data_IF_536301453485
#
_entry.id   IF_536301453485
#
_cell.length_a   1.000
_cell.length_b   1.000
_cell.length_c   1.000
_cell.angle_alpha   90.00
_cell.angle_beta   90.00
_cell.angle_gamma   90.00
#
_symmetry.space_group_name_H-M   'P 1'
#
loop_
_entity.id
_entity.type
_entity.pdbx_description
1 polymer ?
#
# COMPACT_ATOMS: atom_id res chain seq x y z
N UNK A 1 -74.14 54.07 -0.97
CA UNK A 1 -75.25 55.12 -1.60
C UNK A 1 -74.45 56.23 -1.77
N UNK A 2 -74.86 56.60 -2.65
CA UNK A 2 -74.94 58.87 -2.78
C UNK A 2 -73.30 59.20 -2.30
N UNK A 3 -73.13 60.31 -2.65
CA UNK A 3 -73.73 61.32 -3.27
C UNK A 3 -72.41 62.44 -3.40
N UNK A 4 -71.51 62.88 -4.46
CA UNK A 4 -71.60 63.59 -4.92
C UNK A 4 -70.96 65.12 -4.49
N UNK A 5 -70.20 65.65 -4.95
CA UNK A 5 -70.32 67.53 -4.97
C UNK A 5 -69.55 68.26 -4.05
N UNK A 6 -69.44 68.99 -4.15
CA UNK A 6 -68.90 70.07 -5.58
C UNK A 6 -67.92 71.02 -5.06
N UNK A 7 -66.65 71.44 -5.82
CA UNK A 7 -66.57 72.44 -7.30
C UNK A 7 -66.10 74.21 -6.68
N UNK A 8 -65.65 74.47 -7.53
CA UNK A 8 -65.37 76.01 -7.04
C UNK A 8 -63.82 75.95 -6.74
N UNK A 9 -62.87 76.85 -7.33
CA UNK A 9 -62.44 77.31 -8.86
C UNK A 9 -61.12 78.38 -8.60
N UNK A 10 -60.30 77.71 -9.76
CA UNK A 10 -59.42 78.80 -10.48
C UNK A 10 -58.16 79.06 -10.06
N UNK A 11 -57.14 79.50 -9.88
CA UNK A 11 -55.79 80.20 -9.54
C UNK A 11 -54.41 79.66 -10.24
N UNK A 12 -54.40 80.16 -11.86
CA UNK A 12 -52.86 79.81 -12.40
C UNK A 12 -52.04 80.71 -12.10
N UNK A 13 -51.01 80.59 -11.85
CA UNK A 13 -49.46 81.10 -12.65
C UNK A 13 -48.47 80.62 -11.98
N UNK A 14 -47.42 80.17 -11.79
CA UNK A 14 -46.01 79.95 -11.96
C UNK A 14 -45.18 81.17 -11.17
N UNK A 15 -44.73 80.62 -9.82
CA UNK A 15 -42.83 80.93 -10.25
C UNK A 15 -41.86 80.28 -9.67
N UNK A 16 -41.18 79.42 -10.54
CA UNK A 16 -39.78 78.20 -9.95
C UNK A 16 -38.74 80.00 -9.56
N UNK A 17 -38.67 79.51 -8.69
CA UNK A 17 -37.19 80.89 -8.06
C UNK A 17 -36.26 80.27 -6.30
N UNK A 18 -35.41 80.19 -6.63
CA UNK A 18 -34.60 79.32 -5.29
C UNK A 18 -35.40 80.32 -4.28
N UNK A 19 -35.68 79.58 -3.13
CA UNK A 19 -35.00 80.21 -1.82
C UNK A 19 -33.53 79.51 -1.27
N UNK A 20 -33.41 79.94 -0.33
CA UNK A 20 -31.85 79.66 0.30
C UNK A 20 -31.52 78.32 0.94
N UNK A 21 -31.14 77.38 0.78
CA UNK A 21 -31.12 76.66 2.20
C UNK A 21 -30.00 77.53 3.45
N UNK A 22 -30.41 77.72 4.34
CA UNK A 22 -29.78 78.23 5.19
C UNK A 22 -28.71 77.27 6.00
N UNK A 23 -27.45 77.14 5.34
CA UNK A 23 -26.47 76.28 6.03
C UNK A 23 -26.21 76.46 8.01
N UNK A 24 -25.97 75.19 8.66
CA UNK A 24 -26.09 75.65 9.62
C UNK A 24 -23.72 75.93 9.91
N UNK A 25 -23.68 76.71 10.51
CA UNK A 25 -22.77 76.80 10.65
C UNK A 25 -21.99 76.10 11.49
N UNK A 26 -20.51 75.86 12.05
CA UNK A 26 -19.78 74.74 12.17
C UNK A 26 -19.44 75.07 13.65
N UNK A 27 -19.56 75.65 14.46
CA UNK A 27 -19.23 76.21 15.76
C UNK A 27 -19.97 75.44 16.93
N UNK A 28 -20.38 74.56 16.87
CA UNK A 28 -21.15 74.15 18.33
C UNK A 28 -20.65 72.25 18.39
N UNK A 29 -19.38 72.05 18.68
CA UNK A 29 -19.07 70.48 18.99
C UNK A 29 -19.16 70.30 20.29
N UNK A 30 -20.61 70.29 20.64
CA UNK A 30 -20.28 69.15 22.32
C UNK A 30 -21.81 68.28 21.81
N UNK A 31 -21.73 67.50 21.73
CA UNK A 31 -22.62 65.91 21.78
C UNK A 31 -23.96 66.36 21.33
N UNK A 32 -23.72 66.20 19.29
CA UNK A 32 -24.83 65.41 18.42
C UNK A 32 -24.96 64.22 18.84
N UNK A 33 -25.98 64.09 19.68
CA UNK A 33 -26.41 62.64 19.94
C UNK A 33 -27.16 62.00 18.62
N UNK A 34 -26.88 61.76 17.54
CA UNK A 34 -27.14 60.95 16.73
C UNK A 34 -28.42 59.50 16.70
N UNK A 35 -29.36 59.29 16.23
CA UNK A 35 -30.06 58.35 16.41
C UNK A 35 -30.03 57.53 15.26
N UNK A 36 -29.80 57.76 13.67
CA UNK A 36 -29.35 57.46 12.63
C UNK A 36 -28.24 58.10 11.51
N UNK A 37 -27.57 57.12 10.66
CA UNK A 37 -26.94 57.71 9.44
C UNK A 37 -27.15 58.68 8.84
N UNK A 38 -28.65 58.99 8.73
CA UNK A 38 -29.16 59.82 8.03
C UNK A 38 -28.91 61.42 8.74
N UNK A 39 -28.49 61.52 9.71
CA UNK A 39 -28.34 62.94 10.52
C UNK A 39 -26.81 63.06 10.63
N UNK A 40 -25.82 62.12 10.42
CA UNK A 40 -24.34 62.82 10.24
C UNK A 40 -24.37 63.69 9.06
N UNK A 41 -23.05 64.08 8.85
CA UNK A 41 -22.05 64.55 7.26
C UNK A 41 -22.13 63.76 6.58
N UNK A 42 -22.02 63.79 5.29
CA UNK A 42 -21.71 63.20 3.92
C UNK A 42 -20.16 62.20 4.16
N UNK A 43 -19.90 61.74 4.03
CA UNK A 43 -18.72 59.87 4.59
C UNK A 43 -18.73 60.46 6.03
N UNK A 44 -20.30 60.33 7.07
CA UNK A 44 -19.77 60.24 8.59
C UNK A 44 -21.67 59.40 8.91
N UNK A 45 -21.28 58.32 9.94
CA UNK A 45 -22.44 57.54 10.33
C UNK A 45 -22.18 57.35 11.64
N UNK A 46 -23.75 56.97 11.70
CA UNK A 46 -23.96 57.21 13.67
C UNK A 46 -23.41 55.79 13.70
N UNK A 47 -22.49 56.02 15.21
CA UNK A 47 -21.82 55.24 15.73
C UNK A 47 -21.81 55.22 17.09
N UNK A 48 -22.51 54.32 18.17
CA UNK A 48 -22.85 54.40 19.23
C UNK A 48 -23.41 56.06 19.71
N UNK A 49 -24.45 56.03 18.91
CA UNK A 49 -24.68 57.69 19.12
C UNK A 49 -24.26 59.04 18.68
N UNK A 50 -22.78 58.77 17.98
CA UNK A 50 -21.91 59.81 17.87
C UNK A 50 -21.99 59.68 15.83
N UNK A 51 -21.57 61.42 15.48
CA UNK A 51 -21.54 60.83 14.06
C UNK A 51 -19.96 60.92 14.02
N UNK A 52 -19.57 60.20 13.33
CA UNK A 52 -18.00 59.81 13.01
C UNK A 52 -17.33 59.64 11.63
N UNK A 53 -16.53 60.13 11.51
CA UNK A 53 -15.95 59.83 10.18
C UNK A 53 -15.58 58.33 9.83
N UNK A 54 -15.90 57.95 8.93
CA UNK A 54 -16.04 56.52 7.90
C UNK A 54 -14.73 56.33 7.40
N UNK A 55 -13.83 55.71 8.12
CA UNK A 55 -12.04 55.47 7.89
C UNK A 55 -12.02 53.78 7.04
N UNK A 56 -10.89 53.32 7.08
CA UNK A 56 -10.18 51.98 7.34
C UNK A 56 -10.75 51.42 8.33
N UNK A 57 -11.47 50.13 8.81
CA UNK A 57 -11.79 49.55 10.09
C UNK A 57 -10.07 49.64 10.78
N UNK A 58 -10.37 49.77 11.98
CA UNK A 58 -9.57 49.71 12.83
C UNK A 58 -9.92 48.88 14.15
N UNK A 59 -8.98 48.19 14.87
CA UNK A 59 -9.32 46.41 15.68
C UNK A 59 -9.47 47.28 17.40
N UNK A 60 -10.90 48.47 17.44
CA UNK A 60 -10.79 48.94 18.75
C UNK A 60 -12.07 49.01 19.04
N UNK A 61 -13.17 48.50 18.82
CA UNK A 61 -14.56 48.05 19.35
C UNK A 61 -15.52 48.68 18.43
N UNK A 62 -14.85 50.11 17.82
CA UNK A 62 -15.85 50.63 17.23
C UNK A 62 -15.81 50.48 15.61
N UNK A 63 -17.10 50.67 15.22
CA UNK A 63 -17.37 50.39 13.73
C UNK A 63 -16.76 51.80 13.03
N UNK A 64 -15.31 51.63 12.28
CA UNK A 64 -14.97 52.86 12.15
C UNK A 64 -14.79 53.11 10.85
N UNK A 65 -15.09 52.34 9.94
CA UNK A 65 -15.72 51.95 8.41
C UNK A 65 -17.32 52.15 8.31
N UNK A 66 -18.13 52.23 9.27
CA UNK A 66 -19.48 52.10 9.35
C UNK A 66 -20.22 51.31 8.71
N UNK A 67 -19.82 50.21 8.56
CA UNK A 67 -20.66 49.26 8.10
C UNK A 67 -22.04 48.62 8.87
N UNK A 68 -21.88 48.79 9.82
CA UNK A 68 -22.90 48.83 11.01
C UNK A 68 -22.26 47.52 12.06
N UNK A 69 -21.63 46.95 11.54
CA UNK A 69 -20.53 45.98 12.66
C UNK A 69 -19.52 46.73 13.17
N UNK A 70 -19.19 45.61 14.19
CA UNK A 70 -17.27 46.63 14.99
C UNK A 70 -16.49 45.49 14.44
N UNK A 71 -15.40 46.03 13.73
CA UNK A 71 -13.94 45.22 13.77
C UNK A 71 -14.48 43.79 13.34
N UNK A 72 -15.42 43.77 12.17
CA UNK A 72 -15.44 42.21 11.49
C UNK A 72 -14.59 42.18 10.33
N UNK A 73 -13.73 43.19 9.49
CA UNK A 73 -12.84 42.75 8.66
C UNK A 73 -11.74 42.33 9.41
N UNK A 74 -11.36 42.29 10.78
CA UNK A 74 -10.42 41.51 11.61
C UNK A 74 -10.75 40.04 11.45
N UNK A 75 -9.44 39.12 11.49
CA UNK A 75 -9.57 38.14 11.27
C UNK A 75 -9.51 37.59 12.99
N UNK A 76 -10.48 37.67 13.79
CA UNK A 76 -10.85 37.30 15.56
C UNK A 76 -10.40 35.93 15.97
N UNK A 77 -10.49 34.89 14.99
CA UNK A 77 -10.35 33.69 14.88
C UNK A 77 -8.68 33.13 14.79
N UNK A 78 -8.27 33.20 13.69
CA UNK A 78 -6.97 33.13 13.06
C UNK A 78 -5.76 33.81 13.62
N UNK A 79 -5.67 35.57 13.67
CA UNK A 79 -4.58 36.65 13.40
C UNK A 79 -4.10 36.44 14.83
N UNK A 80 -3.26 36.18 14.52
CA UNK A 80 -1.80 36.49 15.68
C UNK A 80 -1.99 37.71 16.71
N UNK A 81 -2.69 38.24 15.97
CA UNK A 81 -2.66 39.78 16.88
C UNK A 81 -4.00 40.54 17.37
N UNK A 82 -4.98 39.26 16.87
CA UNK A 82 -6.22 39.58 17.37
C UNK A 82 -7.34 38.27 17.77
N UNK A 83 -6.08 37.38 18.29
CA UNK A 83 -6.74 36.41 18.60
C UNK A 83 -7.96 36.86 19.88
N UNK A 84 -9.43 35.88 19.37
CA UNK A 84 -10.74 36.16 20.03
C UNK A 84 -10.98 37.54 20.39
N UNK A 85 -10.17 38.55 20.36
CA UNK A 85 -10.18 40.09 20.84
C UNK A 85 -9.45 40.84 19.88
N UNK A 86 -9.94 42.06 19.71
CA UNK A 86 -8.98 43.11 18.96
C UNK A 86 -7.74 42.79 20.06
N UNK A 87 -6.62 43.14 19.23
CA UNK A 87 -5.33 43.49 20.60
C UNK A 87 -4.50 42.30 21.15
N UNK A 88 -5.60 41.15 21.14
CA UNK A 88 -5.16 40.32 21.80
C UNK A 88 -4.45 39.06 21.06
N UNK A 89 -2.94 39.39 20.96
CA UNK A 89 -2.24 38.03 20.91
C UNK A 89 -2.59 36.45 20.69
N UNK A 90 -2.72 35.62 20.21
CA UNK A 90 -3.06 34.61 20.48
C UNK A 90 -1.33 33.64 21.50
N UNK A 91 -1.72 34.03 22.56
CA UNK A 91 -1.16 33.10 23.79
C UNK A 91 -2.33 32.76 24.38
N UNK A 92 -2.96 31.59 24.10
CA UNK A 92 -3.64 30.31 25.15
C UNK A 92 -3.48 28.83 24.78
N UNK A 93 -3.70 28.04 26.10
CA UNK A 93 -3.57 26.07 26.34
C UNK A 93 -4.56 26.14 25.61
N UNK A 94 -4.29 25.10 24.97
CA UNK A 94 -5.65 24.37 23.70
C UNK A 94 -6.35 23.53 25.14
N UNK A 95 -7.56 23.67 24.80
CA UNK A 95 -8.99 23.20 25.95
C UNK A 95 -9.84 22.22 25.10
N UNK A 96 -9.73 20.90 24.28
CA UNK A 96 -10.74 20.49 23.49
C UNK A 96 -10.54 20.84 22.59
N UNK A 97 -9.48 21.07 21.67
CA UNK A 97 -9.88 21.66 20.14
C UNK A 97 -9.78 23.28 20.20
N UNK A 98 -10.24 23.80 21.50
CA UNK A 98 -10.69 25.08 21.16
C UNK A 98 -9.26 26.19 22.24
N UNK A 99 -8.75 26.72 21.19
CA UNK A 99 -7.12 27.87 22.46
C UNK A 99 -8.25 28.26 23.15
N UNK A 100 -7.88 28.62 24.33
CA UNK A 100 -8.64 28.99 25.37
C UNK A 100 -7.82 30.17 26.14
N UNK A 101 -8.11 31.40 25.60
CA UNK A 101 -7.31 32.50 25.73
C UNK A 101 -7.60 32.84 27.10
N UNK A 102 -7.94 32.42 27.79
CA UNK A 102 -8.09 33.01 29.57
C UNK A 102 -6.70 32.88 30.44
N UNK A 103 -5.52 32.09 29.63
CA UNK A 103 -4.61 31.89 30.72
C UNK A 103 -2.78 32.11 29.41
N UNK A 104 -3.00 32.95 28.88
CA UNK A 104 -1.89 33.58 28.18
C UNK A 104 -0.47 32.83 27.59
N UNK A 105 -1.06 31.50 27.21
CA UNK A 105 0.08 30.90 26.39
C UNK A 105 -0.22 30.24 24.94
N UNK A 106 0.69 30.75 23.76
CA UNK A 106 0.28 30.32 22.41
C UNK A 106 -0.42 29.27 21.75
N UNK A 107 -1.18 29.31 20.54
CA UNK A 107 -1.57 27.59 19.84
C UNK A 107 -0.20 27.78 18.83
N UNK A 108 0.73 26.67 19.28
CA UNK A 108 1.68 26.22 18.97
C UNK A 108 1.29 26.17 17.10
N UNK A 109 2.72 26.42 16.33
CA UNK A 109 1.78 26.76 14.77
C UNK A 109 2.09 24.90 14.17
N UNK A 110 2.07 24.34 14.47
CA UNK A 110 2.30 22.65 14.32
C UNK A 110 2.47 22.34 15.71
N UNK A 111 1.61 21.14 15.96
CA UNK A 111 2.01 19.65 16.64
C UNK A 111 3.01 19.17 17.02
N UNK A 112 3.78 19.81 18.37
CA UNK A 112 4.74 19.05 18.89
C UNK A 112 4.87 17.69 18.72
N UNK A 113 4.18 16.81 19.68
CA UNK A 113 4.01 15.44 20.17
C UNK A 113 2.89 15.30 19.54
N UNK A 114 3.44 13.77 19.11
CA UNK A 114 2.04 13.04 19.22
C UNK A 114 1.55 12.20 20.79
N UNK A 115 1.03 13.32 20.89
CA UNK A 115 -0.51 12.34 22.20
C UNK A 115 -2.15 12.44 21.55
N UNK A 116 -2.46 12.70 21.00
CA UNK A 116 -3.49 12.43 20.42
C UNK A 116 -4.66 13.57 21.08
N UNK A 117 -3.64 14.93 20.88
CA UNK A 117 -4.67 15.76 21.54
C UNK A 117 -4.25 16.85 20.38
N UNK A 118 -5.26 18.10 20.29
CA UNK A 118 -4.66 18.82 19.01
C UNK A 118 -3.78 20.20 20.00
N UNK A 119 -2.72 20.20 20.01
CA UNK A 119 -2.21 21.07 20.55
C UNK A 119 -1.85 22.50 20.39
N UNK A 120 -2.18 22.58 18.80
CA UNK A 120 -1.96 23.76 18.11
C UNK A 120 -3.72 24.56 18.08
N UNK A 121 -4.11 23.82 18.48
CA UNK A 121 -6.11 23.82 18.41
C UNK A 121 -6.00 24.22 16.50
N UNK A 122 -5.68 23.41 15.55
CA UNK A 122 -6.17 23.91 14.56
C UNK A 122 -6.83 23.07 13.79
N UNK A 123 -7.47 22.06 14.49
CA UNK A 123 -8.74 21.41 14.16
C UNK A 123 -8.24 19.73 13.86
N UNK A 124 -6.70 19.71 13.65
CA UNK A 124 -6.07 18.84 13.33
C UNK A 124 -5.69 18.29 14.14
N UNK A 125 -5.21 16.67 14.74
CA UNK A 125 -4.45 15.66 15.78
C UNK A 125 -2.93 15.32 15.08
N UNK A 126 -2.56 15.90 15.80
CA UNK A 126 -0.81 15.54 15.53
C UNK A 126 -0.51 15.43 14.33
N UNK A 127 -1.04 16.71 13.64
CA UNK A 127 -0.70 16.99 12.21
C UNK A 127 1.26 17.20 11.93
N UNK A 128 1.57 16.90 10.85
CA UNK A 128 3.06 16.86 10.76
C UNK A 128 3.79 15.73 11.44
N UNK A 129 2.86 15.11 12.38
CA UNK A 129 4.14 13.93 13.29
C UNK A 129 3.49 12.32 12.78
N UNK A 130 1.95 12.11 11.90
CA UNK A 130 1.76 11.07 11.56
C UNK A 130 2.41 10.38 10.27
N UNK A 131 2.56 9.40 10.49
CA UNK A 131 2.95 8.38 9.40
C UNK A 131 2.25 8.22 8.33
N UNK A 132 3.04 7.63 7.07
CA UNK A 132 1.94 7.26 6.33
C UNK A 132 0.84 6.51 6.17
N UNK A 133 0.86 5.89 7.61
CA UNK A 133 -0.85 5.22 7.42
C UNK A 133 -1.38 5.94 8.63
N UNK A 134 -1.20 7.72 8.57
CA UNK A 134 -1.57 8.25 9.54
C UNK A 134 -1.61 8.13 11.14
N UNK A 135 -0.65 7.13 11.19
CA UNK A 135 -0.52 7.29 12.81
C UNK A 135 0.88 7.40 13.30
N UNK A 136 1.10 7.63 14.11
CA UNK A 136 2.43 8.04 15.08
C UNK A 136 3.30 6.98 15.20
N UNK A 137 4.88 8.02 14.79
CA UNK A 137 5.80 6.72 15.06
C UNK A 137 6.06 6.18 13.94
N UNK A 138 6.79 5.30 13.68
CA UNK A 138 7.57 4.72 12.40
C UNK A 138 6.20 3.62 11.62
N UNK A 139 6.18 3.38 10.39
CA UNK A 139 5.20 2.17 10.09
C UNK A 139 5.65 1.47 10.47
N UNK A 140 4.54 0.22 10.54
CA UNK A 140 4.87 -1.20 10.55
C UNK A 140 5.32 -1.76 9.54
N UNK A 141 6.59 -2.67 10.31
CA UNK A 141 6.80 -3.80 9.03
C UNK A 141 5.74 -4.93 8.51
N UNK A 142 5.79 -4.76 7.39
CA UNK A 142 4.91 -5.35 6.80
C UNK A 142 5.17 -7.07 7.11
N UNK A 143 3.63 -8.28 7.33
CA UNK A 143 2.87 -9.02 7.58
C UNK A 143 2.38 -10.10 6.72
N UNK A 144 2.90 -11.08 6.28
CA UNK A 144 1.68 -11.29 5.51
C UNK A 144 0.35 -11.40 5.47
N UNK A 145 -0.47 -10.45 5.52
CA UNK A 145 -2.05 -10.56 5.54
C UNK A 145 -2.82 -10.13 4.87
N UNK A 146 -2.20 -9.70 3.49
CA UNK A 146 -2.89 -9.08 2.24
C UNK A 146 -3.31 -7.71 3.05
N UNK A 147 -2.92 -7.22 3.38
CA UNK A 147 -3.44 -5.52 3.93
C UNK A 147 -1.35 -5.24 3.47
N UNK A 148 -1.77 -3.75 3.62
CA UNK A 148 -0.61 -2.56 3.65
C UNK A 148 -0.55 -1.92 4.56
N UNK A 149 0.32 -3.35 5.36
CA UNK A 149 0.62 -2.78 6.69
C UNK A 149 1.61 -1.71 7.36
N UNK A 150 2.41 -1.17 6.11
CA UNK A 150 3.48 0.16 5.86
C UNK A 150 2.98 1.25 5.35
N UNK A 151 1.57 1.24 4.74
CA UNK A 151 0.73 2.18 3.81
C UNK A 151 1.89 2.83 2.61
N UNK A 152 2.57 2.02 1.99
CA UNK A 152 3.54 2.68 0.95
C UNK A 152 2.85 2.40 -0.31
N UNK A 153 1.88 1.76 0.05
CA UNK A 153 0.88 1.57 -1.17
C UNK A 153 0.97 0.44 -2.60
N UNK A 154 2.35 -0.58 -1.32
CA UNK A 154 1.90 -2.26 -1.94
C UNK A 154 1.39 -3.26 -0.90
N UNK A 155 1.87 -4.62 -1.29
CA UNK A 155 0.88 -5.59 -0.06
C UNK A 155 1.90 -6.34 0.03
N UNK A 156 2.39 -6.50 1.27
CA UNK A 156 3.36 -7.55 1.57
C UNK A 156 4.63 -7.99 1.07
N UNK A 157 5.03 -6.88 0.32
CA UNK A 157 6.81 -6.77 -0.33
C UNK A 157 7.63 -7.14 0.77
N UNK A 158 7.74 -6.29 1.61
CA UNK A 158 8.48 -6.88 2.66
C UNK A 158 8.66 -7.82 3.25
N UNK A 159 7.36 -8.92 3.21
CA UNK A 159 7.34 -10.18 3.76
C UNK A 159 7.17 -11.09 2.63
N UNK A 160 6.98 -11.39 1.23
CA UNK A 160 7.38 -12.02 0.27
C UNK A 160 8.47 -12.74 0.69
N UNK A 161 8.51 -14.05 0.32
CA UNK A 161 9.36 -15.57 0.22
C UNK A 161 10.61 -15.32 -1.46
N UNK A 162 11.18 -15.84 -1.37
CA UNK A 162 11.94 -15.95 -2.70
C UNK A 162 11.00 -16.36 -4.08
N UNK A 163 9.95 -16.86 -3.87
CA UNK A 163 8.97 -17.47 -5.23
C UNK A 163 8.43 -16.05 -4.90
N UNK A 164 8.26 -14.57 -4.29
CA UNK A 164 7.18 -13.71 -3.97
C UNK A 164 5.75 -14.18 -3.59
N UNK A 165 5.80 -15.06 -2.64
CA UNK A 165 4.21 -16.07 -2.24
C UNK A 165 4.92 -15.63 -0.57
N UNK A 166 3.65 -15.65 0.47
CA UNK A 166 3.56 -15.37 1.73
C UNK A 166 4.41 -16.57 2.60
N UNK A 167 5.21 -16.40 3.46
CA UNK A 167 5.48 -17.81 3.77
C UNK A 167 7.04 -18.71 3.68
N UNK A 168 7.16 -19.33 4.30
CA UNK A 168 8.63 -20.30 3.72
C UNK A 168 8.03 -20.35 2.56
N UNK A 169 9.24 -20.52 1.80
CA UNK A 169 9.28 -21.63 0.13
C UNK A 169 9.07 -22.70 0.75
N UNK A 170 8.21 -23.83 -0.70
CA UNK A 170 7.89 -25.03 -0.43
C UNK A 170 9.33 -25.90 -0.53
N UNK A 171 8.81 -26.84 -0.26
CA UNK A 171 10.00 -27.84 -0.64
C UNK A 171 9.86 -28.32 -1.99
N UNK A 172 11.09 -28.98 -2.49
CA UNK A 172 11.24 -29.00 -3.74
C UNK A 172 10.02 -30.54 -3.82
N UNK A 173 9.95 -30.83 -5.01
CA UNK A 173 9.14 -31.80 -5.36
C UNK A 173 9.42 -32.27 -6.68
N UNK A 174 9.31 -33.16 -7.41
CA UNK A 174 10.11 -34.03 -8.58
C UNK A 174 8.37 -33.85 -9.47
N UNK A 175 8.49 -32.21 -10.17
CA UNK A 175 7.49 -32.62 -11.52
C UNK A 175 8.20 -31.39 -12.55
N UNK A 176 9.49 -31.15 -12.03
CA UNK A 176 10.42 -30.76 -13.85
C UNK A 176 10.22 -28.89 -12.69
N UNK A 177 9.77 -28.25 -11.68
CA UNK A 177 9.62 -27.12 -11.48
C UNK A 177 10.43 -27.31 -10.70
N UNK A 178 10.60 -25.87 -10.62
CA UNK A 178 11.74 -24.89 -9.10
C UNK A 178 10.06 -24.61 -8.49
N UNK A 179 10.01 -24.96 -6.98
CA UNK A 179 9.27 -24.99 -6.00
C UNK A 179 9.96 -24.36 -5.20
N UNK A 180 11.26 -24.22 -4.67
CA UNK A 180 11.56 -23.38 -3.28
C UNK A 180 12.71 -22.25 -4.05
N UNK A 181 12.03 -21.71 -5.16
CA UNK A 181 12.67 -20.60 -6.24
C UNK A 181 13.70 -20.36 -5.84
N UNK A 182 15.02 -21.25 -5.70
CA UNK A 182 16.70 -20.99 -6.00
C UNK A 182 16.95 -20.62 -6.81
N UNK A 183 16.49 -21.32 -8.55
CA UNK A 183 16.63 -21.65 -9.98
C UNK A 183 16.87 -22.82 -10.05
N UNK A 184 16.72 -23.60 -9.67
CA UNK A 184 17.31 -24.95 -9.93
C UNK A 184 16.37 -26.18 -10.10
N UNK A 185 15.35 -26.89 -10.54
CA UNK A 185 14.81 -27.42 -10.68
C UNK A 185 14.77 -28.81 -9.87
N UNK A 186 14.11 -29.43 -8.99
CA UNK A 186 14.24 -30.70 -9.00
C UNK A 186 15.58 -31.13 -8.00
N UNK A 187 16.36 -30.17 -7.64
CA UNK A 187 17.84 -30.20 -6.74
C UNK A 187 17.40 -31.30 -5.65
N UNK A 188 18.62 -31.67 -5.11
CA UNK A 188 18.79 -32.77 -4.61
C UNK A 188 17.85 -33.65 -4.10
N UNK A 189 16.44 -34.00 -5.09
CA UNK A 189 15.29 -34.77 -5.67
C UNK A 189 15.77 -36.04 -6.64
N UNK A 190 16.92 -35.61 -7.17
CA UNK A 190 17.67 -36.64 -8.30
C UNK A 190 18.21 -37.33 -7.97
N UNK A 191 18.30 -38.59 -8.62
CA UNK A 191 19.36 -39.76 -8.60
C UNK A 191 20.71 -39.60 -9.17
N UNK A 192 21.30 -40.52 -9.09
CA UNK A 192 22.59 -40.45 -9.68
C UNK A 192 22.53 -40.32 -11.65
N UNK A 193 21.33 -40.91 -12.20
CA UNK A 193 21.16 -40.36 -13.51
C UNK A 193 20.49 -38.82 -13.67
N UNK A 194 20.29 -38.15 -12.59
CA UNK A 194 19.56 -37.23 -12.86
C UNK A 194 18.23 -37.07 -13.30
N UNK A 195 17.70 -38.40 -13.11
CA UNK A 195 16.57 -38.76 -13.06
C UNK A 195 15.49 -38.72 -11.53
N UNK A 196 14.05 -38.66 -11.50
CA UNK A 196 13.52 -38.41 -9.60
C UNK A 196 13.31 -40.16 -9.82
N UNK A 197 13.49 -40.04 -8.38
CA UNK A 197 13.23 -41.32 -7.47
C UNK A 197 14.44 -42.47 -7.44
N UNK A 198 14.17 -43.75 -7.11
CA UNK A 198 15.41 -44.86 -6.90
C UNK A 198 16.29 -44.95 -8.47
N UNK A 199 17.29 -45.32 -8.38
CA UNK A 199 18.06 -45.64 -9.19
C UNK A 199 17.90 -46.69 -9.53
N UNK A 200 17.52 -46.97 -10.76
CA UNK A 200 16.89 -48.54 -11.36
C UNK A 200 18.32 -49.17 -11.03
N UNK A 201 17.92 -50.39 -10.90
CA UNK A 201 18.64 -51.64 -11.15
C UNK A 201 19.54 -52.05 -12.83
N UNK A 202 20.53 -52.59 -12.64
CA UNK A 202 21.51 -52.79 -13.92
C UNK A 202 20.91 -53.58 -14.24
N UNK A 203 20.81 -53.79 -15.56
CA UNK A 203 20.73 -55.05 -16.83
C UNK A 203 21.60 -54.84 -17.58
N UNK A 204 21.91 -56.26 -17.77
CA UNK A 204 23.15 -56.80 -18.87
C UNK A 204 22.95 -56.93 -20.17
N UNK A 205 23.24 -55.32 -20.18
CA UNK A 205 22.82 -54.81 -22.01
C UNK A 205 23.42 -53.81 -22.78
N UNK A 206 25.05 -53.83 -21.95
CA UNK A 206 26.30 -52.88 -22.12
C UNK A 206 25.89 -51.16 -22.06
N UNK A 207 24.83 -51.06 -21.25
CA UNK A 207 24.52 -49.73 -20.74
C UNK A 207 24.41 -49.71 -19.54
N UNK A 208 25.06 -48.36 -18.58
CA UNK A 208 25.42 -47.88 -17.80
C UNK A 208 23.46 -47.51 -17.28
N UNK A 209 23.06 -48.41 -16.72
CA UNK A 209 21.32 -48.33 -16.38
C UNK A 209 21.04 -47.66 -15.13
N UNK A 210 22.23 -48.21 -13.95
CA UNK A 210 22.25 -47.41 -12.86
C UNK A 210 22.57 -46.22 -12.65
N UNK A 211 23.82 -45.95 -13.46
CA UNK A 211 24.34 -44.45 -13.28
C UNK A 211 25.27 -44.38 -12.40
N UNK A 212 26.20 -45.69 -11.85
CA UNK A 212 27.34 -45.25 -10.89
C UNK A 212 28.91 -45.42 -11.98
N UNK A 213 28.50 -45.10 -13.46
CA UNK A 213 29.67 -45.15 -14.51
C UNK A 213 30.63 -45.76 -14.94
N UNK A 214 29.99 -47.10 -14.95
CA UNK A 214 30.15 -48.69 -15.84
C UNK A 214 29.17 -48.96 -16.31
N UNK A 215 29.33 -49.70 -17.03
CA UNK A 215 28.59 -50.77 -17.45
C UNK A 215 28.20 -52.40 -17.55
N UNK A 216 27.47 -52.76 -17.20
CA UNK A 216 27.07 -54.23 -16.57
C UNK A 216 28.16 -54.70 -15.48
N UNK A 217 28.67 -53.78 -14.49
CA UNK A 217 29.67 -54.05 -13.69
C UNK A 217 28.96 -55.05 -12.23
N UNK A 218 27.86 -54.98 -12.29
CA UNK A 218 27.12 -55.30 -11.22
C UNK A 218 26.90 -57.38 -11.24
N UNK A 219 27.31 -57.66 -12.59
CA UNK A 219 27.31 -58.97 -13.36
C UNK A 219 29.02 -59.88 -13.15
N UNK A 220 28.78 -59.62 -11.51
CA UNK A 220 30.60 -60.29 -11.51
C UNK A 220 30.94 -61.25 -12.55
N UNK A 221 30.22 -61.92 -12.91
CA UNK A 221 31.02 -63.56 -13.90
C UNK A 221 30.54 -62.85 -15.13
N UNK A 222 30.47 -61.91 -15.65
CA UNK A 222 30.34 -61.83 -17.21
C UNK A 222 32.05 -61.96 -17.77
N UNK A 223 31.89 -62.46 -18.93
CA UNK A 223 33.13 -62.64 -19.64
C UNK A 223 33.53 -64.10 -18.54
N UNK A 224 33.44 -64.72 -17.82
CA UNK A 224 34.04 -66.06 -17.53
C UNK A 224 33.43 -67.01 -18.14
N UNK A 225 34.69 -67.73 -17.74
CA UNK A 225 34.12 -69.01 -19.15
C UNK A 225 33.31 -69.90 -18.11
N UNK A 226 32.58 -70.58 -19.31
CA UNK A 226 30.88 -71.65 -18.92
C UNK A 226 30.97 -72.63 -19.65
N UNK A 227 30.26 -74.06 -19.29
CA UNK A 227 30.00 -74.80 -20.01
C UNK A 227 28.80 -75.54 -19.63
N UNK A 228 27.72 -75.56 -20.87
CA UNK A 228 26.46 -75.83 -20.58
C UNK A 228 26.56 -77.63 -21.79
N UNK A 229 25.20 -78.12 -21.00
CA UNK A 229 25.17 -80.01 -21.35
C UNK A 229 26.15 -80.43 -20.53
N UNK A 230 26.17 -81.65 -20.34
CA UNK A 230 26.51 -82.62 -20.04
C UNK A 230 27.43 -83.63 -21.27
N UNK A 231 28.89 -84.30 -20.70
CA UNK A 231 28.83 -85.51 -21.20
C UNK A 231 29.68 -84.73 -22.74
N UNK A 232 28.95 -85.77 -23.87
CA UNK A 232 29.68 -85.34 -25.01
C UNK A 232 28.85 -83.70 -25.43
N UNK A 233 27.77 -83.48 -25.08
CA UNK A 233 26.73 -82.52 -25.36
C UNK A 233 27.66 -81.31 -24.60
N UNK A 234 28.62 -81.64 -23.86
CA UNK A 234 29.11 -80.43 -23.21
C UNK A 234 29.39 -79.34 -24.43
N UNK A 235 29.28 -78.15 -23.91
CA UNK A 235 29.62 -77.06 -24.73
C UNK A 235 30.39 -75.57 -24.17
N UNK A 236 31.68 -75.61 -24.60
CA UNK A 236 32.10 -74.43 -23.90
C UNK A 236 32.26 -73.26 -24.38
N UNK A 237 31.72 -71.89 -23.31
CA UNK A 237 31.42 -70.38 -24.06
C UNK A 237 31.66 -69.84 -23.21
N UNK A 238 31.35 -68.05 -23.23
CA UNK A 238 31.79 -67.54 -21.96
C UNK A 238 30.28 -66.54 -21.53
N UNK A 239 30.28 -66.17 -20.46
CA UNK A 239 29.04 -65.35 -19.91
C UNK A 239 28.83 -64.08 -20.97
N UNK A 240 27.82 -64.12 -21.43
CA UNK A 240 27.44 -62.84 -21.90
C UNK A 240 26.02 -62.45 -21.49
N UNK A 241 25.62 -60.70 -22.00
CA UNK A 241 24.31 -60.38 -21.68
C UNK A 241 23.39 -61.71 -22.63
N UNK A 242 22.35 -61.75 -22.48
CA UNK A 242 21.44 -62.30 -23.09
C UNK A 242 20.04 -61.40 -23.38
N UNK A 243 19.24 -62.07 -24.06
CA UNK A 243 18.43 -60.70 -24.68
C UNK A 243 17.48 -60.10 -23.58
N UNK A 244 17.11 -60.89 -22.12
CA UNK A 244 16.10 -60.57 -21.30
C UNK A 244 17.55 -59.61 -20.33
N UNK A 245 18.34 -59.62 -20.50
CA UNK A 245 19.10 -58.83 -19.60
C UNK A 245 19.52 -59.11 -18.18
N UNK A 246 20.11 -60.51 -18.42
CA UNK A 246 20.47 -61.48 -17.68
C UNK A 246 21.71 -61.49 -18.19
N UNK A 247 22.94 -62.07 -17.35
CA UNK A 247 23.97 -62.77 -17.54
C UNK A 247 24.08 -64.52 -17.78
N UNK A 248 24.03 -65.00 -18.90
CA UNK A 248 24.13 -65.95 -19.24
C UNK A 248 24.74 -67.10 -20.09
N UNK A 249 25.02 -68.17 -20.08
CA UNK A 249 25.98 -68.67 -20.47
C UNK A 249 25.64 -68.67 -22.42
N UNK A 250 26.57 -68.05 -23.19
CA UNK A 250 26.52 -67.50 -24.35
C UNK A 250 27.70 -68.98 -25.04
N UNK A 251 27.03 -70.05 -25.06
CA UNK A 251 27.46 -71.29 -25.60
C UNK A 251 27.37 -72.03 -27.36
N UNK A 252 27.96 -71.89 -27.90
CA UNK A 252 27.63 -72.92 -29.61
C UNK A 252 26.76 -74.13 -29.36
N UNK A 253 25.14 -73.95 -30.09
CA UNK A 253 24.97 -74.99 -30.30
C UNK A 253 25.77 -76.57 -29.92
N UNK A 254 25.54 -77.42 -29.22
CA UNK A 254 26.32 -78.74 -28.79
C UNK A 254 26.34 -79.53 -30.02
N UNK A 255 27.55 -80.01 -30.56
CA UNK A 255 27.61 -80.56 -31.55
C UNK A 255 27.00 -82.13 -32.07
N UNK A 256 25.62 -82.24 -32.08
CA UNK A 256 24.74 -83.22 -32.02
C UNK A 256 25.16 -83.84 -33.15
N UNK A 257 25.60 -85.89 -32.92
CA UNK A 257 25.75 -86.23 -33.62
C UNK A 257 24.30 -87.31 -33.69
N UNK A 258 24.37 -88.30 -34.68
CA UNK A 258 23.57 -89.37 -34.42
C UNK A 258 23.70 -90.44 -33.00
N UNK A 259 22.64 -90.87 -32.73
CA UNK A 259 22.40 -91.61 -31.71
C UNK A 259 22.99 -93.22 -31.61
N UNK A 260 24.00 -93.70 -31.27
CA UNK A 260 24.30 -94.64 -31.01
C UNK A 260 23.32 -95.75 -30.30
N UNK A 261 22.54 -96.51 -30.36
CA UNK A 261 22.13 -97.52 -29.58
C UNK A 261 22.80 -98.32 -28.72
N UNK A 262 22.55 -98.04 -27.45
CA UNK A 262 23.18 -99.08 -26.38
C UNK A 262 24.48 -99.05 -25.98
N UNK A 263 24.98 -98.00 -26.32
CA UNK A 263 26.02 -97.43 -25.21
C UNK A 263 26.02 -96.40 -24.14
N UNK A 264 24.33 -96.08 -23.81
CA UNK A 264 23.91 -95.08 -22.42
C UNK A 264 24.53 -93.88 -22.70
N UNK A 265 24.91 -93.43 -23.92
CA UNK A 265 25.32 -91.93 -23.68
C UNK A 265 24.37 -91.05 -24.59
N UNK A 266 23.92 -90.26 -24.26
CA UNK A 266 23.24 -89.31 -25.23
C UNK A 266 24.04 -88.68 -26.57
N UNK A 267 23.90 -88.91 -27.83
CA UNK A 267 24.92 -88.57 -28.70
C UNK A 267 24.18 -87.26 -29.52
N UNK A 268 22.87 -87.16 -29.57
CA UNK A 268 22.22 -86.43 -30.15
C UNK A 268 21.61 -85.74 -29.85
N UNK A 269 22.00 -85.17 -28.46
CA UNK A 269 21.84 -84.05 -27.29
C UNK A 269 20.24 -84.06 -27.53
N UNK A 270 19.17 -84.96 -27.22
CA UNK A 270 17.88 -84.64 -27.19
C UNK A 270 17.30 -84.73 -26.02
N UNK A 271 17.48 -85.60 -24.98
CA UNK A 271 17.31 -85.76 -23.49
C UNK A 271 16.76 -86.91 -23.21
#
# INVERSE_FOLDING_TARGET
>A
MKKLLSLFLLGLSAALGATACVTPSVDDLATAECLQSSTCGAEQACVAGACVACGDEICDGFDNDCDGRADEDFDLLSSQEHCGACGARCDGICRRGICDTSDGGACLPADGTCDGEDNDCDGAVDEGLLNACGACGPVPEEICNDLDDDCDGMTDEGALNACGGCGPVPDETCDGLDNDCDGEGDEGLLNACGDCGETPAERCNGRDDDCDGLADEDFATLGAACTVGEGLCAADGFIACNAEGEAACAAPPPAAGPELCGDGVDNDCDG
#
